data_IF_605741093156
#
_entry.id   IF_605741093156
#
_cell.length_a   1.000
_cell.length_b   1.000
_cell.length_c   1.000
_cell.angle_alpha   90.00
_cell.angle_beta   90.00
_cell.angle_gamma   90.00
#
_symmetry.space_group_name_H-M   'P 1'
#
loop_
_entity.id
_entity.type
_entity.pdbx_description
1 polymer ?
#
# COMPACT_ATOMS: atom_id res chain seq x y z
N UNK A 1 13.92 11.58 -21.57
CA UNK A 1 13.30 12.35 -20.61
C UNK A 1 12.78 11.09 -19.85
N UNK A 2 12.97 10.71 -18.85
CA UNK A 2 12.12 9.99 -17.55
C UNK A 2 11.41 10.51 -16.99
N UNK A 3 10.04 10.24 -18.00
CA UNK A 3 8.43 10.77 -17.66
C UNK A 3 7.78 10.10 -16.35
N UNK A 4 7.72 11.00 -15.25
CA UNK A 4 6.97 10.66 -14.29
C UNK A 4 5.92 10.07 -14.24
N UNK A 5 5.10 9.31 -14.27
CA UNK A 5 3.98 8.50 -14.21
C UNK A 5 2.90 8.29 -13.34
N UNK A 6 1.42 9.38 -13.37
CA UNK A 6 0.81 9.05 -12.01
C UNK A 6 -0.27 8.26 -12.41
N UNK A 7 -0.64 7.37 -11.16
CA UNK A 7 -2.09 6.78 -11.05
C UNK A 7 -2.49 7.03 -10.03
N UNK A 8 -4.18 7.04 -10.45
CA UNK A 8 -4.91 7.25 -9.19
C UNK A 8 -4.96 6.15 -8.03
N UNK A 9 -4.45 6.29 -6.67
CA UNK A 9 -4.59 5.30 -5.59
C UNK A 9 -5.39 5.72 -4.58
N UNK A 10 -6.02 4.90 -3.56
CA UNK A 10 -6.67 4.88 -2.51
C UNK A 10 -5.66 5.46 -1.49
N UNK A 11 -6.19 6.59 -0.67
CA UNK A 11 -5.51 6.76 0.89
C UNK A 11 -6.38 6.67 2.16
N UNK A 12 -5.99 6.15 2.63
CA UNK A 12 -6.36 5.74 4.38
C UNK A 12 -5.61 6.64 5.18
N UNK A 13 -6.31 7.64 5.31
CA UNK A 13 -5.69 9.08 6.52
C UNK A 13 -5.71 8.22 7.71
N UNK A 14 -4.32 8.39 8.35
CA UNK A 14 -4.67 8.09 9.74
C UNK A 14 -5.00 8.37 10.67
N UNK A 15 -5.43 9.65 10.71
CA UNK A 15 -6.20 10.98 11.61
C UNK A 15 -7.94 10.94 11.69
N UNK A 16 -8.32 9.38 11.02
CA UNK A 16 -9.68 9.54 10.99
C UNK A 16 -10.51 10.02 9.83
N UNK A 17 -9.72 11.03 8.85
CA UNK A 17 -10.58 10.83 7.74
C UNK A 17 -10.83 10.31 6.95
N UNK A 18 -12.40 10.51 5.88
CA UNK A 18 -12.46 9.44 5.21
C UNK A 18 -11.53 8.90 3.78
N UNK A 19 -11.57 7.50 3.77
CA UNK A 19 -10.63 7.57 2.68
C UNK A 19 -11.20 8.15 1.50
N UNK A 20 -9.76 8.66 0.52
CA UNK A 20 -10.02 9.81 -1.13
C UNK A 20 -9.11 9.09 -1.60
N UNK A 21 -8.93 9.35 -3.11
CA UNK A 21 -7.99 9.16 -4.11
C UNK A 21 -6.95 10.32 -4.04
N UNK A 22 -5.89 9.86 -4.77
CA UNK A 22 -5.00 10.54 -4.44
C UNK A 22 -4.01 10.07 -5.71
N UNK A 23 -3.19 10.57 -6.19
CA UNK A 23 -2.37 10.67 -7.58
C UNK A 23 -0.84 9.91 -6.94
N UNK A 24 -0.67 8.48 -7.10
CA UNK A 24 0.58 7.94 -6.73
C UNK A 24 1.39 8.61 -8.15
N UNK A 25 2.63 8.57 -7.76
CA UNK A 25 3.89 9.14 -8.66
C UNK A 25 5.00 7.57 -8.43
N UNK A 26 4.82 7.60 -9.92
CA UNK A 26 6.19 6.42 -10.28
C UNK A 26 7.10 7.15 -11.10
N UNK A 27 8.63 6.84 -10.40
CA UNK A 27 9.81 7.06 -11.37
C UNK A 27 10.74 5.70 -12.06
N UNK A 28 11.07 6.30 -13.29
CA UNK A 28 12.01 4.77 -13.50
C UNK A 28 12.67 4.27 -13.12
N UNK A 29 13.04 2.84 -12.34
CA UNK A 29 13.82 2.28 -11.59
C UNK A 29 15.30 2.19 -12.48
N UNK A 30 16.38 2.72 -12.56
CA UNK A 30 17.68 2.12 -12.89
C UNK A 30 17.98 1.12 -12.60
N UNK A 31 17.74 0.17 -11.51
CA UNK A 31 17.91 -1.15 -12.04
C UNK A 31 17.71 -2.44 -12.75
N UNK A 32 18.54 -2.33 -13.67
CA UNK A 32 18.67 -3.64 -14.28
C UNK A 32 19.60 -4.69 -13.30
N UNK A 33 18.34 -5.41 -12.49
CA UNK A 33 19.05 -6.76 -11.83
C UNK A 33 19.62 -7.59 -13.20
N UNK A 34 20.86 -7.94 -13.71
CA UNK A 34 21.57 -8.74 -14.64
C UNK A 34 21.25 -10.22 -14.42
N UNK A 35 20.51 -10.62 -13.19
CA UNK A 35 20.24 -12.12 -13.41
C UNK A 35 18.71 -12.11 -13.29
N UNK A 36 17.70 -11.21 -12.91
CA UNK A 36 15.90 -11.70 -13.35
C UNK A 36 15.89 -12.06 -14.54
N UNK A 37 15.15 -13.98 -14.74
CA UNK A 37 14.41 -13.93 -15.56
C UNK A 37 13.56 -13.63 -16.06
N UNK A 38 12.86 -12.87 -16.85
CA UNK A 38 11.10 -12.15 -17.38
C UNK A 38 11.53 -10.96 -16.64
N UNK A 39 11.66 -9.87 -17.52
CA UNK A 39 10.77 -8.79 -18.43
C UNK A 39 11.10 -7.90 -19.14
N UNK A 40 10.41 -7.88 -20.29
CA UNK A 40 11.27 -6.89 -20.90
C UNK A 40 10.46 -5.09 -20.70
N UNK A 41 9.88 -5.15 -19.42
CA UNK A 41 9.15 -3.97 -19.02
C UNK A 41 10.28 -3.01 -17.93
N UNK A 42 9.88 -1.47 -18.08
CA UNK A 42 11.25 -1.02 -17.42
C UNK A 42 10.27 -1.27 -16.35
N UNK A 43 11.19 -1.46 -14.73
CA UNK A 43 10.50 -1.40 -13.29
C UNK A 43 10.08 0.41 -13.37
N UNK A 44 9.11 0.42 -12.69
CA UNK A 44 9.27 2.00 -11.92
C UNK A 44 8.58 1.93 -10.59
N UNK A 45 9.82 2.60 -10.05
CA UNK A 45 9.11 3.13 -8.18
C UNK A 45 8.20 3.66 -7.94
N UNK A 46 7.35 2.84 -7.43
CA UNK A 46 6.40 3.94 -6.76
C UNK A 46 6.49 4.88 -5.84
N UNK A 47 6.01 5.86 -5.19
CA UNK A 47 6.48 7.34 -3.98
C UNK A 47 5.34 6.79 -3.48
N UNK A 48 4.89 6.18 -2.31
CA UNK A 48 3.69 6.23 -1.43
C UNK A 48 4.33 7.30 -0.38
N UNK A 49 6.00 7.56 -0.03
CA UNK A 49 6.31 7.94 1.34
C UNK A 49 5.34 9.55 1.20
N UNK A 50 5.49 10.00 -0.13
CA UNK A 50 4.87 11.66 -0.55
C UNK A 50 3.20 11.26 0.38
N UNK A 51 2.87 10.55 0.70
CA UNK A 51 1.62 10.64 1.23
C UNK A 51 1.83 10.18 2.91
N UNK A 52 3.29 10.00 3.30
CA UNK A 52 3.23 8.86 4.48
C UNK A 52 3.91 10.08 5.76
N UNK A 53 2.57 10.44 6.39
CA UNK A 53 2.94 11.67 7.47
C UNK A 53 4.32 11.35 8.38
N UNK A 54 5.55 11.85 8.67
CA UNK A 54 6.32 11.78 9.33
C UNK A 54 7.20 10.37 9.31
N UNK A 55 6.96 10.24 7.79
CA UNK A 55 8.19 9.06 7.66
C UNK A 55 9.79 9.60 7.47
N UNK A 56 10.96 8.69 7.32
CA UNK A 56 12.21 9.01 7.44
C UNK A 56 12.14 9.31 6.17
N UNK A 57 12.89 10.65 6.07
CA UNK A 57 13.49 10.92 4.55
C UNK A 57 14.72 10.35 4.15
N UNK A 58 14.99 10.33 3.04
CA UNK A 58 16.39 10.02 2.53
C UNK A 58 16.59 8.59 2.66
N UNK A 59 15.74 7.58 3.00
CA UNK A 59 15.75 6.17 2.71
C UNK A 59 15.62 5.29 2.27
N UNK A 60 14.41 6.02 0.80
CA UNK A 60 13.78 5.87 -0.40
C UNK A 60 12.88 4.64 0.04
N UNK A 61 12.70 3.81 -0.95
CA UNK A 61 11.62 1.97 -0.49
C UNK A 61 12.03 1.46 0.60
N UNK A 62 13.26 2.05 1.43
CA UNK A 62 13.54 1.36 2.63
C UNK A 62 12.78 1.96 3.98
N UNK A 63 12.46 2.89 3.86
CA UNK A 63 11.15 3.61 5.35
C UNK A 63 9.95 2.89 4.71
N UNK A 64 9.03 2.24 4.09
CA UNK A 64 8.05 2.46 3.99
C UNK A 64 7.99 0.41 3.57
N UNK A 65 6.88 -0.37 3.41
CA UNK A 65 6.53 -1.35 3.15
C UNK A 65 5.72 -1.79 2.49
N UNK A 66 5.41 -3.06 1.58
CA UNK A 66 4.77 -3.63 0.98
C UNK A 66 3.57 -4.50 1.23
N UNK A 67 2.16 -4.83 0.75
CA UNK A 67 2.01 -5.85 0.93
C UNK A 67 0.93 -6.44 0.11
N UNK A 68 0.72 -7.27 -0.47
CA UNK A 68 -0.35 -7.41 -2.25
C UNK A 68 -1.53 -8.20 -1.37
N UNK A 69 -2.70 -7.88 -1.89
CA UNK A 69 -3.59 -8.50 -1.73
C UNK A 69 -4.75 -8.99 -3.13
N UNK A 70 -4.37 -10.01 -3.35
CA UNK A 70 -4.26 -10.78 -4.67
C UNK A 70 -5.63 -11.52 -4.55
N UNK A 71 -6.29 -11.31 -3.42
CA UNK A 71 -7.92 -12.46 -3.43
C UNK A 71 -7.96 -12.22 -2.01
N UNK A 72 -9.73 -12.00 -1.74
CA UNK A 72 -9.89 -12.15 0.04
C UNK A 72 -10.05 -13.51 0.36
N UNK A 73 -10.56 -13.71 1.43
CA UNK A 73 -10.68 -14.71 2.12
C UNK A 73 -12.19 -15.81 1.36
N UNK A 74 -11.92 -16.57 0.98
CA UNK A 74 -12.94 -17.66 0.64
C UNK A 74 -12.84 -17.50 -0.28
N UNK A 75 -12.43 -16.62 -1.67
CA UNK A 75 -11.78 -16.80 -2.80
C UNK A 75 -10.90 -17.71 -3.39
N UNK A 76 -11.72 -18.76 -4.78
CA UNK A 76 -10.82 -19.56 -5.21
C UNK A 76 -9.69 -19.10 -6.30
N UNK A 77 -9.92 -17.41 -6.54
CA UNK A 77 -9.61 -17.31 -7.78
C UNK A 77 -8.72 -16.29 -7.20
N UNK A 78 -7.80 -15.23 -7.92
CA UNK A 78 -6.92 -13.96 -7.46
C UNK A 78 -7.84 -12.91 -8.28
N UNK A 79 -7.68 -11.27 -8.27
CA UNK A 79 -8.17 -10.69 -8.58
C UNK A 79 -7.41 -10.30 -10.17
N UNK A 80 -8.69 -9.97 -11.10
CA UNK A 80 -8.08 -9.72 -12.66
C UNK A 80 -6.99 -8.49 -11.97
N UNK A 81 -6.88 -7.26 -11.33
CA UNK A 81 -5.86 -6.66 -11.03
C UNK A 81 -5.66 -6.47 -9.85
N UNK A 82 -5.39 -7.25 -8.77
CA UNK A 82 -4.71 -7.23 -7.88
C UNK A 82 -4.67 -5.49 -7.01
N UNK A 83 -4.38 -5.43 -5.56
CA UNK A 83 -4.08 -4.53 -4.95
C UNK A 83 -2.55 -4.63 -4.15
N UNK A 84 -1.88 -3.73 -4.13
CA UNK A 84 -0.83 -3.29 -2.99
C UNK A 84 -0.73 -2.20 -1.86
N UNK A 85 -0.88 -2.68 -0.88
CA UNK A 85 -1.09 -1.71 0.33
C UNK A 85 0.47 -1.50 0.55
N UNK A 86 0.69 -0.11 0.31
CA UNK A 86 1.90 0.82 1.30
C UNK A 86 1.83 1.01 2.38
N UNK A 87 3.16 1.00 3.48
CA UNK A 87 2.51 1.49 4.89
C UNK A 87 3.56 1.86 5.15
N UNK A 88 4.56 2.83 6.35
CA UNK A 88 5.84 3.13 6.59
C UNK A 88 5.75 2.60 7.95
N UNK A 89 6.99 2.23 7.57
CA UNK A 89 8.13 1.24 8.60
C UNK A 89 9.22 2.06 9.36
N UNK A 90 9.48 3.19 9.19
CA UNK A 90 11.04 4.20 9.39
C UNK A 90 10.07 5.61 9.59
N UNK A 91 9.98 5.92 11.00
CA UNK A 91 9.57 6.99 11.18
C UNK A 91 10.90 8.19 11.16
N UNK A 92 10.54 9.71 11.15
CA UNK A 92 11.68 10.88 11.35
C UNK A 92 12.70 10.10 12.66
N UNK A 93 11.92 10.16 13.54
CA UNK A 93 12.47 10.44 14.79
C UNK A 93 12.12 8.98 15.43
N UNK A 94 12.21 7.28 15.31
CA UNK A 94 12.14 6.41 15.65
C UNK A 94 11.11 5.90 16.10
N UNK A 95 9.96 6.93 16.34
CA UNK A 95 8.91 6.63 17.22
C UNK A 95 7.74 5.71 16.66
N UNK A 96 7.11 5.10 17.02
CA UNK A 96 5.78 4.42 16.28
C UNK A 96 4.88 5.31 15.35
N UNK A 97 4.57 4.81 14.43
CA UNK A 97 3.37 5.60 13.10
C UNK A 97 2.22 5.46 14.39
N UNK A 98 1.45 6.62 14.33
CA UNK A 98 -0.12 6.42 14.68
C UNK A 98 -1.04 5.53 14.18
N UNK A 99 -1.67 4.80 14.99
CA UNK A 99 -2.65 3.70 15.23
C UNK A 99 -3.59 4.34 13.97
N UNK A 100 -3.85 3.72 12.83
CA UNK A 100 -4.92 4.29 11.78
C UNK A 100 -6.27 4.04 12.21
N UNK A 101 -6.69 5.35 12.43
CA UNK A 101 -8.23 5.38 13.19
C UNK A 101 -9.23 4.87 12.50
N UNK A 102 -9.65 5.12 11.17
CA UNK A 102 -10.28 5.07 10.07
C UNK A 102 -10.38 2.83 10.27
N UNK A 103 -9.08 2.72 9.75
CA UNK A 103 -8.96 1.23 9.68
C UNK A 103 -9.16 0.33 11.18
N UNK A 104 -8.95 0.81 11.96
CA UNK A 104 -9.39 0.28 13.34
C UNK A 104 -10.89 0.51 13.86
N UNK A 105 -11.39 1.13 13.03
CA UNK A 105 -13.07 1.12 13.40
C UNK A 105 -13.40 0.43 12.87
N UNK A 106 -13.09 0.33 11.00
CA UNK A 106 -13.43 -0.97 10.32
C UNK A 106 -13.01 -2.55 11.15
N UNK A 107 -12.22 -2.66 11.68
CA UNK A 107 -11.52 -3.75 12.08
C UNK A 107 -12.57 -3.96 13.87
N UNK A 108 -12.45 -3.14 14.81
CA UNK A 108 -13.61 -3.08 15.45
C UNK A 108 -15.17 -3.30 15.08
N UNK A 109 -15.56 -2.75 14.02
CA UNK A 109 -16.82 -3.52 13.48
C UNK A 109 -16.84 -5.16 13.40
N UNK A 110 -15.84 -5.41 12.42
CA UNK A 110 -15.17 -7.06 12.41
C UNK A 110 -15.21 -7.91 13.38
N UNK A 111 -15.03 -7.54 14.44
CA UNK A 111 -14.56 -7.95 16.21
C UNK A 111 -12.93 -8.57 15.61
N UNK A 112 -11.82 -8.10 14.81
CA UNK A 112 -10.72 -8.30 14.73
C UNK A 112 -9.70 -7.77 14.93
N UNK A 113 -9.91 -6.46 15.47
CA UNK A 113 -8.79 -5.23 15.87
C UNK A 113 -8.06 -6.11 16.82
N UNK A 114 -7.19 -6.04 16.60
CA UNK A 114 -5.70 -6.17 17.68
C UNK A 114 -4.32 -5.18 17.72
N UNK A 115 -4.56 -4.30 18.22
CA UNK A 115 -3.18 -3.52 18.12
C UNK A 115 -1.72 -4.26 17.85
N UNK A 116 -1.13 -5.13 18.64
CA UNK A 116 -0.23 -4.90 18.24
C UNK A 116 -0.01 -5.89 16.32
N UNK A 117 -0.96 -5.80 15.75
CA UNK A 117 -1.12 -6.11 14.39
C UNK A 117 -2.05 -5.11 13.57
N UNK A 118 -2.23 -4.17 14.17
CA UNK A 118 -3.00 -2.76 13.60
C UNK A 118 -1.91 -2.15 12.55
N UNK A 119 -2.80 -1.68 11.79
CA UNK A 119 -2.49 -0.44 10.67
C UNK A 119 -2.42 0.51 11.26
N UNK A 120 -0.47 1.32 10.45
CA UNK A 120 -0.34 2.34 11.35
C UNK A 120 0.01 3.12 10.32
N UNK A 121 -0.07 4.85 10.75
CA UNK A 121 0.14 5.79 9.43
C UNK A 121 -1.12 5.78 8.76
N UNK A 122 -0.43 6.46 7.54
CA UNK A 122 -1.17 6.84 6.72
C UNK A 122 -0.74 5.47 5.54
N UNK A 123 -2.29 4.69 5.01
CA UNK A 123 -1.96 4.03 4.12
C UNK A 123 -2.31 4.15 2.58
N UNK A 124 -1.58 3.69 1.94
CA UNK A 124 -1.81 4.05 0.58
C UNK A 124 -1.99 2.99 -0.31
N UNK A 125 -3.23 2.36 -1.32
CA UNK A 125 -3.56 1.21 -1.86
C UNK A 125 -3.69 1.60 -3.49
N UNK A 126 -2.73 0.84 -3.89
CA UNK A 126 -2.61 1.07 -5.50
C UNK A 126 -3.11 -0.70 -6.18
N UNK A 127 -3.53 -0.54 -7.27
CA UNK A 127 -3.63 -1.50 -8.48
C UNK A 127 -2.28 -1.71 -9.26
N UNK A 128 -2.33 -3.01 -9.55
CA UNK A 128 -1.45 -3.55 -10.34
C UNK A 128 -1.76 -4.52 -11.49
N UNK A 129 -1.52 -4.49 -12.84
CA UNK A 129 -1.49 -5.90 -13.48
C UNK A 129 -0.41 -6.56 -13.09
N UNK A 130 -0.22 -7.96 -13.94
CA UNK A 130 1.18 -8.69 -13.70
C UNK A 130 2.19 -8.76 -12.30
N UNK A 131 2.39 -7.68 -12.30
CA UNK A 131 3.87 -6.98 -10.94
C UNK A 131 3.12 -5.70 -10.69
N UNK A 132 3.55 -5.67 -8.90
CA UNK A 132 3.24 -4.20 -8.66
C UNK A 132 4.04 -3.19 -8.76
N UNK A 133 5.79 -3.73 -9.46
CA UNK A 133 6.44 -2.25 -9.99
C UNK A 133 6.42 -2.06 -11.53
N UNK A 134 5.94 -2.54 -12.06
CA UNK A 134 6.01 -2.67 -13.40
C UNK A 134 4.76 -1.96 -14.04
N UNK A 135 3.23 -1.94 -14.11
CA UNK A 135 2.22 -2.32 -14.36
C UNK A 135 1.49 -1.86 -13.18
N UNK A 136 1.15 -0.83 -12.89
CA UNK A 136 0.57 -0.43 -11.53
C UNK A 136 -0.71 0.59 -13.09
N UNK A 137 -2.02 0.72 -12.50
CA UNK A 137 -3.34 1.14 -13.42
C UNK A 137 -4.38 1.63 -12.64
N UNK A 138 -4.90 2.60 -13.14
CA UNK A 138 -6.13 3.01 -11.91
C UNK A 138 -6.81 2.73 -11.25
N UNK A 139 -6.65 2.80 -10.02
CA UNK A 139 -7.76 2.88 -8.95
C UNK A 139 -9.10 3.56 -9.06
N UNK A 140 -10.12 3.06 -8.45
CA UNK A 140 -11.60 4.10 -8.25
C UNK A 140 -11.85 4.27 -7.06
N UNK A 141 -12.79 5.19 -6.48
CA UNK A 141 -13.37 4.85 -5.37
C UNK A 141 -13.96 3.61 -5.24
N UNK A 142 -14.56 3.25 -6.21
CA UNK A 142 -15.41 1.73 -6.77
C UNK A 142 -14.22 0.53 -5.74
N UNK A 143 -12.72 0.81 -5.36
CA UNK A 143 -12.33 -0.41 -4.94
C UNK A 143 -12.45 -0.12 -3.01
N UNK A 144 -13.27 0.61 -2.85
CA UNK A 144 -13.27 1.13 -1.45
C UNK A 144 -13.33 -0.27 -1.00
N UNK A 145 -14.91 -1.22 -1.28
CA UNK A 145 -15.85 -1.70 -0.65
C UNK A 145 -14.92 -3.19 -0.50
N UNK A 146 -13.90 -3.38 -1.45
CA UNK A 146 -13.22 -4.34 -1.78
C UNK A 146 -12.16 -4.33 -0.63
N UNK A 147 -11.53 -3.40 -0.06
CA UNK A 147 -10.38 -3.26 0.45
C UNK A 147 -10.61 -2.61 1.64
N UNK A 148 -12.10 -2.41 1.93
CA UNK A 148 -12.98 -2.28 3.35
C UNK A 148 -12.79 -3.54 3.91
N UNK A 149 -13.48 -4.76 2.93
CA UNK A 149 -13.86 -6.18 3.59
C UNK A 149 -12.31 -6.55 3.58
N UNK A 150 -10.92 -6.62 2.94
CA UNK A 150 -9.98 -7.35 3.11
C UNK A 150 -9.35 -6.50 4.85
N UNK A 151 -9.77 -5.10 4.97
CA UNK A 151 -9.32 -4.49 6.02
C UNK A 151 -9.81 -5.17 7.60
N UNK A 152 -11.22 -6.05 7.02
CA UNK A 152 -12.41 -6.17 8.46
C UNK A 152 -11.74 -7.13 9.01
N UNK A 153 -10.72 -8.01 8.41
CA UNK A 153 -10.25 -9.35 9.26
C UNK A 153 -9.01 -9.06 9.08
N UNK A 154 -8.20 -8.79 8.08
CA UNK A 154 -6.38 -8.38 8.14
C UNK A 154 -6.21 -6.86 8.92
N UNK A 155 -4.99 -7.86 9.93
CA UNK A 155 -4.18 -6.92 10.62
C UNK A 155 -2.87 -6.57 9.44
N UNK A 156 -1.80 -5.83 10.29
CA UNK A 156 -0.40 -5.96 9.36
C UNK A 156 -0.20 -7.51 8.84
N UNK A 157 0.68 -7.47 8.21
CA UNK A 157 1.07 -9.13 7.94
C UNK A 157 2.69 -8.64 8.74
N UNK A 158 2.91 -9.62 9.08
CA UNK A 158 4.62 -9.62 10.30
C UNK A 158 4.78 -8.99 11.26
N UNK A 159 3.97 -8.68 12.31
CA UNK A 159 4.21 -8.57 13.36
C UNK A 159 3.63 -9.78 14.40
N UNK A 160 4.09 -10.99 13.77
CA UNK A 160 4.26 -12.00 14.93
C UNK A 160 6.01 -11.52 16.04
N UNK A 161 5.34 -11.43 17.25
CA UNK A 161 6.57 -11.71 18.61
C UNK A 161 7.25 -13.12 18.47
#
# INVERSE_FOLDING_TARGET
MDQLVSFEALLFPSDGRNPHMVPLMTSPATVQDPLAPYSGLPVRMPHPEVYMDYIAEGLGPRAWSYHLVEALDCMNKKFTHPYVIFYPIVSRDGMPFPVNKFIREIQIQGKSFREASAWRGNIIVAKYRESPFSSMVNGSIADFPILRNYFLTHGVPGHAS
#
